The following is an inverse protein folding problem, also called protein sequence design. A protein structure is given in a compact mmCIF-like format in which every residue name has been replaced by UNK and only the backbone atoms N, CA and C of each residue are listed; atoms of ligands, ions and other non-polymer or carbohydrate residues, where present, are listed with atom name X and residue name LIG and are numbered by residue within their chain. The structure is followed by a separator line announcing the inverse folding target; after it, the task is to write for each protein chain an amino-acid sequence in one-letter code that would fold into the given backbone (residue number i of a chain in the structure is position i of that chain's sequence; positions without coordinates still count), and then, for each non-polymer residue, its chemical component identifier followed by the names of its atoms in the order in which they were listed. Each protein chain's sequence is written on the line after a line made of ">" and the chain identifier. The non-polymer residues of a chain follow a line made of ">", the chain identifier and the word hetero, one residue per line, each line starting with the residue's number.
data_IF_461666595195
#
_entry.id   IF_461666595195
#
_cell.length_a   1.000
_cell.length_b   1.000
_cell.length_c   1.000
_cell.angle_alpha   90.00
_cell.angle_beta   90.00
_cell.angle_gamma   90.00
#
_symmetry.space_group_name_H-M   'P 1'
#
loop_
_entity.id
_entity.type
_entity.pdbx_description
1 polymer ?
#
# COMPACT_ATOMS: atom_id res chain seq x y z
N UNK A 1 4.06 -81.14 -18.30
CA UNK A 1 3.59 -79.92 -18.05
C UNK A 1 3.89 -79.86 -17.02
N UNK A 2 3.90 -78.49 -16.48
CA UNK A 2 3.71 -77.51 -15.24
C UNK A 2 5.08 -77.76 -14.67
N UNK A 3 5.88 -77.12 -13.86
CA UNK A 3 6.17 -75.37 -13.83
C UNK A 3 7.48 -75.33 -13.39
N UNK A 4 8.20 -73.92 -13.59
CA UNK A 4 9.56 -73.67 -12.91
C UNK A 4 8.90 -72.88 -11.59
N UNK A 5 9.92 -73.10 -10.50
CA UNK A 5 9.55 -72.02 -9.21
C UNK A 5 11.03 -71.57 -8.92
N UNK A 6 11.39 -71.14 -9.75
CA UNK A 6 12.85 -70.15 -9.28
C UNK A 6 12.66 -69.16 -7.62
N UNK A 7 12.92 -69.84 -6.69
CA UNK A 7 13.31 -68.37 -5.55
C UNK A 7 13.82 -67.49 -6.13
N UNK A 8 13.96 -65.93 -6.65
CA UNK A 8 14.26 -64.94 -6.86
C UNK A 8 14.24 -64.26 -5.15
N UNK A 9 15.82 -64.15 -4.59
CA UNK A 9 15.17 -63.44 -3.34
C UNK A 9 15.05 -61.83 -3.88
N UNK A 10 14.21 -61.37 -3.87
CA UNK A 10 13.41 -59.62 -4.02
C UNK A 10 14.47 -59.51 -2.60
N UNK A 11 15.34 -58.66 -2.60
CA UNK A 11 16.01 -57.99 -1.48
C UNK A 11 15.47 -56.59 -1.65
N UNK A 12 14.18 -56.46 -0.75
CA UNK A 12 13.08 -55.21 -0.99
C UNK A 12 14.21 -54.01 -0.31
N UNK A 13 15.14 -53.24 -0.60
CA UNK A 13 15.57 -52.07 -0.47
C UNK A 13 14.62 -51.10 0.50
N UNK A 14 13.86 -50.84 1.43
CA UNK A 14 13.25 -49.88 1.69
C UNK A 14 14.04 -48.61 1.44
N UNK A 15 14.12 -48.11 0.25
CA UNK A 15 14.36 -47.06 0.39
C UNK A 15 13.29 -45.66 1.19
N UNK A 16 13.37 -45.63 2.23
CA UNK A 16 12.24 -44.74 2.82
C UNK A 16 12.45 -43.22 2.25
N UNK A 17 11.61 -42.59 1.47
CA UNK A 17 11.33 -41.82 0.33
C UNK A 17 10.97 -40.28 1.74
N UNK A 18 12.41 -40.34 2.61
CA UNK A 18 12.44 -38.76 3.12
C UNK A 18 12.73 -38.43 1.64
N UNK A 19 11.69 -37.71 1.56
CA UNK A 19 11.83 -36.45 0.39
C UNK A 19 12.67 -35.57 1.00
N UNK A 20 13.77 -35.10 0.07
CA UNK A 20 14.51 -34.08 0.65
C UNK A 20 13.84 -32.94 0.75
N UNK A 21 13.70 -32.52 2.23
CA UNK A 21 13.82 -31.35 2.28
C UNK A 21 15.02 -30.76 1.86
N UNK A 22 15.29 -29.96 0.60
CA UNK A 22 16.17 -29.27 0.31
C UNK A 22 16.70 -27.86 1.13
N UNK A 23 17.62 -27.93 1.26
CA UNK A 23 18.04 -27.30 2.72
C UNK A 23 18.24 -25.94 2.43
N UNK A 24 17.33 -25.50 3.00
CA UNK A 24 16.70 -23.51 2.41
C UNK A 24 17.69 -22.62 2.85
N UNK A 25 18.62 -22.19 1.56
CA UNK A 25 19.32 -21.46 1.78
C UNK A 25 19.49 -19.93 2.64
N UNK A 26 19.35 -20.24 4.20
CA UNK A 26 19.57 -19.17 5.16
C UNK A 26 21.09 -18.25 4.11
N UNK A 27 20.98 -16.93 4.17
CA UNK A 27 22.03 -15.93 3.38
C UNK A 27 22.79 -15.65 4.47
N UNK A 28 21.81 -15.39 5.47
CA UNK A 28 22.58 -14.35 6.44
C UNK A 28 21.77 -14.49 7.96
N UNK A 29 22.44 -15.07 9.19
CA UNK A 29 22.01 -15.19 10.62
C UNK A 29 22.51 -14.01 11.57
N UNK A 30 22.39 -12.79 11.63
CA UNK A 30 22.83 -11.89 13.01
C UNK A 30 21.38 -11.95 14.42
N UNK A 31 22.13 -11.04 15.62
CA UNK A 31 20.94 -10.70 16.49
C UNK A 31 19.69 -9.46 15.82
N UNK A 32 18.83 -10.35 16.29
CA UNK A 32 17.47 -9.55 15.66
C UNK A 32 17.49 -9.70 14.41
N UNK A 33 17.88 -10.58 13.30
CA UNK A 33 17.74 -10.44 11.50
C UNK A 33 18.10 -11.79 11.15
N UNK A 34 17.46 -12.50 9.75
CA UNK A 34 17.24 -13.23 9.17
C UNK A 34 17.17 -12.84 7.80
N UNK A 35 17.79 -13.60 6.86
CA UNK A 35 17.76 -13.44 5.48
C UNK A 35 17.84 -14.80 4.93
N UNK A 36 16.98 -14.90 4.29
CA UNK A 36 16.51 -16.47 3.09
C UNK A 36 16.50 -16.14 1.97
N UNK A 37 16.55 -17.40 1.18
CA UNK A 37 16.53 -17.34 -0.40
C UNK A 37 14.97 -17.67 -0.38
N UNK A 38 14.03 -16.77 -1.09
CA UNK A 38 12.46 -16.98 -1.32
C UNK A 38 12.32 -17.97 -2.74
N UNK A 39 12.88 -18.32 -3.55
CA UNK A 39 13.25 -18.32 -4.64
C UNK A 39 14.77 -18.43 -5.40
N UNK A 40 15.08 -19.83 -5.68
CA UNK A 40 16.49 -19.84 -5.65
C UNK A 40 16.53 -19.79 -8.07
N UNK A 41 15.79 -20.32 -8.11
CA UNK A 41 16.02 -19.60 -9.92
C UNK A 41 16.17 -18.25 -9.80
N UNK A 42 15.78 -17.41 -8.97
CA UNK A 42 15.52 -15.93 -9.01
C UNK A 42 17.18 -15.27 -8.67
N UNK A 43 17.67 -14.86 -9.66
CA UNK A 43 19.30 -13.82 -8.78
C UNK A 43 18.67 -12.26 -8.65
N UNK A 44 18.98 -11.83 -7.76
CA UNK A 44 18.29 -10.67 -7.41
C UNK A 44 19.03 -9.37 -8.52
N UNK A 45 18.01 -8.40 -8.61
CA UNK A 45 18.63 -7.67 -9.91
C UNK A 45 19.27 -6.40 -9.25
N UNK A 46 20.40 -6.67 -8.97
CA UNK A 46 21.47 -5.70 -8.73
C UNK A 46 21.79 -4.78 -9.82
N UNK A 47 21.31 -4.45 -10.32
CA UNK A 47 20.83 -3.17 -11.52
C UNK A 47 21.05 -1.61 -10.40
N UNK A 48 21.03 -0.54 -10.92
CA UNK A 48 20.91 0.47 -9.94
C UNK A 48 19.36 0.72 -9.78
N UNK A 49 18.62 0.84 -8.87
CA UNK A 49 16.93 1.18 -8.78
C UNK A 49 16.39 1.93 -9.86
N UNK A 50 15.63 2.31 -10.80
CA UNK A 50 15.97 3.03 -11.95
C UNK A 50 14.49 3.96 -11.58
N UNK A 51 13.78 3.91 -10.87
CA UNK A 51 13.01 4.94 -10.67
C UNK A 51 13.48 6.58 -9.94
N UNK A 52 12.72 7.49 -9.54
CA UNK A 52 13.48 8.78 -9.18
C UNK A 52 13.13 8.18 -7.66
N UNK A 53 13.99 8.88 -6.70
CA UNK A 53 14.18 8.36 -5.47
C UNK A 53 13.64 9.75 -4.97
N UNK A 54 13.05 9.73 -3.57
CA UNK A 54 12.66 11.25 -3.13
C UNK A 54 13.20 11.32 -1.59
N UNK A 55 12.96 12.43 -1.42
CA UNK A 55 13.48 13.07 -0.12
C UNK A 55 11.97 13.08 1.05
N UNK A 56 12.35 12.82 2.10
CA UNK A 56 11.50 12.92 3.11
C UNK A 56 10.33 14.17 3.32
N UNK A 57 10.91 15.03 2.35
CA UNK A 57 9.80 16.15 1.95
C UNK A 57 9.02 15.87 0.74
N UNK A 58 9.23 15.60 -0.24
CA UNK A 58 9.15 14.91 -1.48
C UNK A 58 7.88 14.39 -0.93
N UNK A 59 8.38 12.97 -0.08
CA UNK A 59 7.32 11.99 0.05
C UNK A 59 5.78 13.07 1.15
N UNK A 60 5.95 13.57 1.85
CA UNK A 60 5.23 14.16 3.06
C UNK A 60 4.02 15.20 1.34
N UNK A 61 5.06 15.83 0.68
CA UNK A 61 4.30 16.30 -0.53
C UNK A 61 3.26 15.34 -1.25
N UNK A 62 3.76 14.69 -1.32
CA UNK A 62 2.82 13.68 -2.08
C UNK A 62 2.01 12.76 -1.32
N UNK A 63 2.24 12.34 -0.22
CA UNK A 63 0.97 12.28 0.50
C UNK A 63 0.01 13.08 1.06
N UNK A 64 0.16 14.60 0.96
CA UNK A 64 -0.97 15.60 1.00
C UNK A 64 -1.29 16.02 -0.89
N UNK A 65 -0.94 15.81 -2.14
CA UNK A 65 -1.28 15.43 -3.12
C UNK A 65 -2.42 14.55 -3.28
N UNK A 66 -2.12 12.84 -2.66
CA UNK A 66 -2.70 12.24 -2.53
C UNK A 66 -4.18 12.57 -1.86
N UNK A 67 -4.18 13.23 -1.25
CA UNK A 67 -5.06 13.83 -0.32
C UNK A 67 -6.07 15.26 -0.98
N UNK A 68 -5.43 15.61 -2.17
CA UNK A 68 -5.89 16.95 -2.69
C UNK A 68 -5.84 18.10 -2.07
N UNK A 69 -4.98 17.96 -1.44
CA UNK A 69 -4.48 19.20 -0.19
C UNK A 69 -3.32 19.93 -1.00
N UNK A 70 -4.06 21.39 -1.32
CA UNK A 70 -3.33 22.41 -2.11
C UNK A 70 -1.98 22.85 -1.37
N UNK A 71 -0.93 23.01 -2.30
CA UNK A 71 0.24 23.23 -2.05
C UNK A 71 0.02 24.57 -1.46
N UNK A 72 -0.76 25.61 -1.49
CA UNK A 72 -0.59 27.07 -0.57
C UNK A 72 -1.05 26.80 0.67
N UNK A 73 -1.37 25.20 0.81
CA UNK A 73 -1.59 24.80 2.39
C UNK A 73 -0.75 23.65 2.97
N UNK A 74 0.60 23.52 2.54
CA UNK A 74 1.54 23.07 3.12
C UNK A 74 2.34 23.35 4.85
N UNK A 75 1.27 23.49 5.34
CA UNK A 75 1.95 23.93 6.49
C UNK A 75 2.12 22.51 7.62
N UNK A 76 3.07 22.21 6.97
CA UNK A 76 3.70 20.57 7.37
C UNK A 76 4.77 21.49 8.56
N UNK A 77 4.76 20.92 10.12
CA UNK A 77 5.18 21.39 10.63
C UNK A 77 6.14 20.73 11.54
N UNK A 78 6.04 18.90 11.54
CA UNK A 78 7.19 18.07 11.33
C UNK A 78 6.82 16.76 10.68
N UNK A 79 7.92 16.01 10.64
CA UNK A 79 8.03 14.59 9.59
C UNK A 79 8.96 13.80 10.22
N UNK A 80 8.64 12.33 10.82
CA UNK A 80 9.55 11.62 11.73
C UNK A 80 10.59 11.44 10.55
N UNK A 81 10.27 11.84 9.42
CA UNK A 81 11.48 11.03 8.27
C UNK A 81 12.11 12.12 7.44
N UNK A 82 12.14 13.53 8.10
CA UNK A 82 12.54 14.55 6.84
C UNK A 82 13.85 14.17 6.35
N UNK A 83 14.75 13.42 7.35
CA UNK A 83 15.91 13.19 6.69
C UNK A 83 16.48 11.93 5.93
N UNK A 84 15.04 10.79 6.12
CA UNK A 84 15.22 10.02 5.22
C UNK A 84 15.26 10.61 3.66
N UNK A 85 16.10 9.44 3.01
CA UNK A 85 16.62 9.35 1.64
C UNK A 85 16.23 7.93 1.23
N UNK A 86 16.61 8.09 0.22
CA UNK A 86 16.03 6.61 -0.77
C UNK A 86 14.56 6.08 -0.48
N UNK A 87 13.56 7.05 -0.01
CA UNK A 87 12.36 6.76 -0.84
C UNK A 87 11.64 6.93 -1.63
N UNK A 88 10.80 5.68 -1.73
CA UNK A 88 10.02 5.18 -3.41
C UNK A 88 8.47 5.49 -2.83
N UNK A 89 7.57 6.51 -3.07
CA UNK A 89 6.26 6.77 -3.04
C UNK A 89 5.30 5.98 -4.02
N UNK A 90 4.94 4.89 -3.08
CA UNK A 90 3.79 4.01 -2.75
C UNK A 90 2.35 4.14 -3.06
N UNK A 91 2.14 5.90 -2.66
CA UNK A 91 0.87 6.29 -2.52
C UNK A 91 0.43 5.40 -1.44
N UNK A 92 -1.13 5.39 -1.16
CA UNK A 92 -1.54 4.92 0.88
C UNK A 92 -1.94 4.25 0.48
N UNK A 93 -1.50 2.91 -0.11
CA UNK A 93 -1.34 1.48 0.23
C UNK A 93 0.20 0.96 -0.20
N UNK A 94 0.84 1.63 0.90
CA UNK A 94 2.71 1.80 0.35
C UNK A 94 2.84 0.50 1.15
N UNK A 95 2.33 -0.23 2.40
CA UNK A 95 3.38 -1.50 2.14
C UNK A 95 2.82 -2.71 1.27
N UNK A 96 1.39 -2.81 0.82
CA UNK A 96 1.16 -3.43 0.13
C UNK A 96 1.56 -3.74 -1.49
N UNK A 97 1.57 -2.30 -2.20
CA UNK A 97 2.63 -1.97 -3.67
C UNK A 97 4.02 -1.93 -3.31
N UNK A 98 4.61 -2.02 -2.11
CA UNK A 98 5.80 -2.13 -1.62
C UNK A 98 6.10 -4.28 -2.19
N UNK A 99 5.73 -4.95 -1.53
CA UNK A 99 5.52 -6.39 -1.57
C UNK A 99 5.15 -6.76 -2.84
N UNK A 100 4.19 -6.36 -3.89
CA UNK A 100 3.76 -6.65 -5.35
C UNK A 100 5.02 -5.75 -6.52
N UNK A 101 6.16 -4.36 -5.69
CA UNK A 101 7.05 -3.62 -6.42
C UNK A 101 7.77 -4.78 -6.37
N UNK A 102 8.47 -5.13 -5.20
CA UNK A 102 9.06 -6.56 -4.93
C UNK A 102 9.49 -7.31 -5.79
N UNK A 103 7.88 -8.02 -5.69
CA UNK A 103 7.67 -9.28 -6.44
C UNK A 103 7.69 -8.88 -7.83
N UNK A 104 7.11 -7.58 -8.39
CA UNK A 104 7.18 -7.51 -9.84
C UNK A 104 8.52 -7.11 -10.55
N UNK A 105 9.77 -7.14 -9.59
CA UNK A 105 10.88 -6.48 -9.92
C UNK A 105 12.27 -7.11 -9.58
N UNK A 106 11.98 -8.94 -9.51
CA UNK A 106 12.74 -9.10 -8.21
C UNK A 106 13.94 -8.69 -7.51
N UNK A 107 13.17 -7.88 -6.63
CA UNK A 107 14.05 -7.20 -5.61
C UNK A 107 13.74 -8.35 -4.43
N UNK A 108 14.64 -8.14 -3.64
CA UNK A 108 14.45 -8.72 -1.92
C UNK A 108 14.03 -7.50 -1.18
N UNK A 109 13.15 -8.36 -0.08
CA UNK A 109 11.75 -7.75 0.32
C UNK A 109 12.60 -7.91 2.07
N UNK A 110 12.55 -6.42 2.62
CA UNK A 110 12.55 -6.40 4.50
C UNK A 110 11.11 -6.23 4.52
N UNK A 111 11.17 -6.95 6.24
CA UNK A 111 10.28 -6.82 6.68
C UNK A 111 10.12 -6.92 8.18
N UNK A 112 9.83 -5.67 8.78
CA UNK A 112 9.87 -5.88 10.40
C UNK A 112 8.28 -6.08 11.13
N UNK A 113 8.64 -6.91 12.59
CA UNK A 113 7.49 -7.22 13.32
C UNK A 113 6.35 -5.68 13.19
N UNK A 114 7.04 -4.61 13.28
CA UNK A 114 5.94 -3.34 13.52
C UNK A 114 5.71 -3.24 12.17
N UNK A 115 6.25 -3.54 11.11
CA UNK A 115 5.08 -3.20 10.09
C UNK A 115 3.82 -4.32 9.68
N UNK A 116 4.12 -5.42 10.03
CA UNK A 116 2.66 -6.38 10.12
C UNK A 116 2.27 -6.07 11.60
N UNK A 117 2.52 -5.83 12.16
CA UNK A 117 1.71 -5.08 13.63
C UNK A 117 0.85 -3.98 13.10
N UNK A 118 1.46 -2.68 12.41
CA UNK A 118 0.87 -1.68 12.16
C UNK A 118 -0.17 -1.94 10.93
N UNK A 119 0.02 -3.10 10.15
CA UNK A 119 -1.12 -3.33 9.38
C UNK A 119 -2.61 -3.93 10.00
N UNK A 120 -1.55 -4.67 11.03
CA UNK A 120 -3.02 -5.14 11.43
C UNK A 120 -3.71 -4.14 12.43
N UNK A 121 -2.98 -3.47 13.21
CA UNK A 121 -3.30 -2.49 13.77
C UNK A 121 -4.41 -1.50 13.17
N UNK A 122 -4.06 -1.12 11.89
CA UNK A 122 -4.99 -0.52 10.51
C UNK A 122 -6.03 -1.24 10.34
N UNK A 123 -5.96 -2.53 10.12
CA UNK A 123 -7.07 -2.97 9.84
C UNK A 123 -8.25 -3.54 11.48
N UNK A 124 -7.67 -3.44 12.45
CA UNK A 124 -8.67 -3.32 13.68
C UNK A 124 -9.05 -1.50 13.71
N UNK A 125 -8.13 -0.62 13.50
CA UNK A 125 -8.71 0.71 13.33
C UNK A 125 -10.11 0.71 12.22
N UNK A 126 -9.85 0.41 11.25
CA UNK A 126 -10.83 0.13 10.41
C UNK A 126 -11.81 -0.33 10.84
N UNK A 127 -12.08 -1.72 11.30
CA UNK A 127 -13.39 -2.41 11.95
C UNK A 127 -13.97 -1.38 12.98
N UNK A 128 -13.15 -1.10 13.88
CA UNK A 128 -13.95 -0.25 15.14
C UNK A 128 -14.42 1.05 14.61
N UNK A 129 -14.01 1.88 13.88
CA UNK A 129 -14.89 3.06 13.20
C UNK A 129 -16.12 2.56 12.57
N UNK A 130 -15.90 1.41 11.99
CA UNK A 130 -17.34 1.28 11.39
C UNK A 130 -17.99 0.88 12.45
N UNK A 131 -17.57 -0.44 13.55
CA UNK A 131 -18.70 -0.78 14.68
C UNK A 131 -18.50 0.15 15.56
N UNK A 132 -18.28 1.64 15.54
CA UNK A 132 -18.26 2.28 16.53
C UNK A 132 -18.69 2.49 18.24
N UNK A 133 -20.43 2.45 18.16
CA UNK A 133 -20.96 1.97 19.54
C UNK A 133 -21.19 0.88 19.83
N UNK A 134 -21.14 -0.33 18.65
CA UNK A 134 -21.17 -2.02 19.47
C UNK A 134 -19.37 -2.17 20.25
N UNK A 135 -18.47 -1.38 19.66
CA UNK A 135 -16.88 -1.23 20.56
C UNK A 135 -16.96 0.01 21.52
N UNK A 136 -17.98 0.79 21.53
CA UNK A 136 -17.83 1.54 22.97
C UNK A 136 -17.34 1.10 24.08
N UNK A 137 -18.56 -0.18 24.66
CA UNK A 137 -18.22 -0.25 25.90
C UNK A 137 -17.04 -1.09 26.20
N UNK A 138 -16.35 -1.46 25.12
CA UNK A 138 -15.12 -2.31 24.78
C UNK A 138 -13.80 -1.74 24.95
N UNK A 139 -13.85 -0.09 24.69
CA UNK A 139 -12.71 0.85 24.64
C UNK A 139 -12.60 1.41 25.23
N UNK A 140 -13.58 2.27 25.66
CA UNK A 140 -13.85 3.17 26.86
C UNK A 140 -15.00 3.60 27.89
N UNK A 141 -14.40 3.76 28.59
CA UNK A 141 -15.50 3.77 30.18
C UNK A 141 -15.84 5.09 30.06
N UNK A 142 -16.12 5.88 28.97
CA UNK A 142 -17.28 7.72 29.21
C UNK A 142 -18.19 7.66 27.77
N UNK A 143 -19.45 7.92 28.11
CA UNK A 143 -20.34 8.99 26.95
C UNK A 143 -19.01 9.60 26.50
N UNK A 144 -19.87 9.62 24.75
CA UNK A 144 -19.42 10.86 24.09
C UNK A 144 -17.89 10.99 23.94
N UNK A 145 -17.42 12.34 23.44
CA UNK A 145 -15.87 12.68 23.14
C UNK A 145 -14.91 13.24 24.14
N UNK A 146 -13.64 13.04 24.29
CA UNK A 146 -13.07 13.74 25.56
C UNK A 146 -12.01 14.60 25.08
N UNK A 147 -11.84 15.64 25.12
CA UNK A 147 -10.52 16.46 25.10
C UNK A 147 -8.92 15.44 25.37
N UNK A 148 -7.83 15.62 25.09
CA UNK A 148 -6.78 15.12 25.56
C UNK A 148 -5.09 16.28 25.37
N UNK A 149 -4.52 16.97 25.83
CA UNK A 149 -3.70 17.51 25.60
C UNK A 149 -2.30 17.51 25.92
N UNK A 150 -1.17 17.90 24.98
CA UNK A 150 0.32 17.53 25.04
C UNK A 150 0.58 19.05 24.93
N UNK A 151 2.11 19.43 25.09
CA UNK A 151 2.71 20.51 25.18
C UNK A 151 3.84 20.12 24.48
N UNK A 152 4.79 21.00 23.51
CA UNK A 152 6.25 21.32 22.81
C UNK A 152 6.95 22.51 22.14
N UNK A 153 8.23 21.97 21.89
CA UNK A 153 9.03 23.49 21.51
C UNK A 153 10.15 23.82 20.92
N UNK A 154 10.23 23.90 19.78
CA UNK A 154 11.02 24.38 18.53
C UNK A 154 10.48 23.72 16.95
N UNK A 155 11.49 24.15 16.21
CA UNK A 155 11.05 24.03 14.53
C UNK A 155 12.42 24.24 13.89
N UNK A 156 12.20 23.61 12.30
CA UNK A 156 13.75 23.22 11.60
C UNK A 156 13.90 22.85 10.35
N UNK A 157 14.61 23.41 9.24
CA UNK A 157 14.42 23.35 7.57
C UNK A 157 15.51 23.46 6.93
N UNK A 158 15.92 22.80 5.87
CA UNK A 158 16.53 23.19 4.53
C UNK A 158 18.22 21.85 3.96
N UNK A 159 18.29 21.76 2.47
CA UNK A 159 19.22 20.62 1.95
C UNK A 159 19.21 21.07 0.57
N UNK A 160 20.01 20.06 -0.12
CA UNK A 160 20.03 19.85 -1.76
C UNK A 160 20.92 19.39 -2.65
N UNK A 161 20.47 18.59 -3.94
CA UNK A 161 21.04 18.10 -4.69
C UNK A 161 22.07 16.86 -5.16
N UNK A 162 22.55 16.35 -6.16
CA UNK A 162 22.17 15.80 -7.67
C UNK A 162 22.46 14.56 -7.94
N UNK A 163 22.41 13.50 -9.31
CA UNK A 163 23.14 12.67 -10.04
C UNK A 163 23.08 12.80 -11.81
N UNK A 164 23.86 12.34 -12.50
CA UNK A 164 23.63 11.47 -13.46
C UNK A 164 24.50 10.60 -14.14
N UNK A 165 23.81 9.92 -15.34
CA UNK A 165 24.92 9.00 -16.34
C UNK A 165 24.66 7.81 -15.85
N UNK A 166 24.92 6.65 -17.23
CA UNK A 166 25.22 5.27 -17.38
C UNK A 166 23.39 4.42 -17.16
N UNK A 167 22.71 4.22 -18.37
CA UNK A 167 22.98 4.15 -19.44
C UNK A 167 23.41 2.79 -20.17
N UNK A 168 22.78 2.37 -20.99
CA UNK A 168 23.67 1.24 -21.94
C UNK A 168 24.08 -0.16 -21.43
N UNK A 169 23.21 -1.14 -21.18
CA UNK A 169 23.56 -2.44 -22.54
C UNK A 169 22.33 -3.48 -23.01
N UNK A 170 21.83 -3.85 -23.87
CA UNK A 170 20.93 -5.04 -24.24
C UNK A 170 21.31 -4.95 -25.85
N UNK A 171 22.21 -6.53 -26.01
CA UNK A 171 22.49 -6.90 -27.25
C UNK A 171 22.47 -8.58 -27.31
N UNK A 172 22.37 -9.26 -26.78
CA UNK A 172 22.93 -10.88 -26.30
C UNK A 172 21.59 -11.62 -26.95
N UNK A 173 20.62 -11.54 -26.66
CA UNK A 173 19.59 -12.86 -26.87
C UNK A 173 19.12 -13.52 -28.72
N UNK A 174 19.65 -12.63 -29.89
CA UNK A 174 19.36 -12.58 -31.00
C UNK A 174 19.39 -14.08 -31.60
N UNK A 175 20.74 -14.61 -31.58
CA UNK A 175 21.60 -15.83 -32.00
C UNK A 175 20.75 -17.31 -32.01
N UNK A 176 20.20 -17.62 -31.00
CA UNK A 176 19.55 -18.89 -30.36
C UNK A 176 18.37 -19.14 -31.39
N UNK A 177 17.98 -18.65 -32.15
CA UNK A 177 16.59 -18.83 -33.00
C UNK A 177 16.76 -19.26 -34.82
N UNK A 178 17.84 -19.18 -35.28
CA UNK A 178 17.84 -19.60 -36.37
C UNK A 178 18.54 -20.97 -36.84
N UNK A 179 18.01 -21.58 -38.17
CA UNK A 179 18.69 -22.49 -38.77
C UNK A 179 19.56 -22.52 -40.11
N UNK A 180 20.11 -23.81 -40.10
CA UNK A 180 20.60 -23.46 -41.47
C UNK A 180 21.98 -22.36 -41.44
N UNK A 181 22.73 -21.80 -40.42
CA UNK A 181 23.76 -21.18 -40.24
C UNK A 181 23.46 -19.71 -40.72
N UNK A 182 21.76 -19.59 -41.10
CA UNK A 182 21.81 -18.05 -41.40
C UNK A 182 22.14 -16.41 -40.69
N UNK A 183 22.26 -17.00 -39.45
CA UNK A 183 22.79 -16.00 -38.69
C UNK A 183 24.34 -16.05 -38.42
N UNK A 184 25.24 -17.33 -39.45
CA UNK A 184 26.83 -17.24 -39.33
C UNK A 184 26.61 -16.67 -41.03
N UNK A 185 25.95 -16.50 -42.16
CA UNK A 185 25.83 -16.40 -42.94
C UNK A 185 25.94 -14.65 -43.11
N UNK A 186 25.00 -14.61 -42.59
CA UNK A 186 24.80 -12.90 -42.59
C UNK A 186 25.29 -11.50 -41.52
N UNK A 187 25.68 -13.02 -40.71
CA UNK A 187 26.63 -11.60 -39.44
C UNK A 187 28.16 -11.82 -39.83
N UNK A 188 28.50 -10.46 -40.38
CA UNK A 188 30.03 -10.16 -40.86
C UNK A 188 31.02 -10.98 -39.70
N UNK A 189 31.85 -11.54 -40.19
CA UNK A 189 33.23 -12.02 -39.88
C UNK A 189 34.67 -11.96 -40.22
N UNK A 190 34.24 -11.37 -41.18
CA UNK A 190 36.28 -10.67 -42.33
C UNK A 190 36.89 -9.85 -41.66
N UNK A 191 38.14 -10.10 -42.11
CA UNK A 191 39.07 -9.69 -40.92
C UNK A 191 39.02 -8.13 -40.87
N UNK A 192 38.42 -7.12 -41.34
CA UNK A 192 38.12 -5.91 -41.25
C UNK A 192 36.62 -5.66 -40.60
N UNK A 193 36.11 -6.54 -39.80
CA UNK A 193 34.27 -6.73 -38.94
C UNK A 193 34.79 -5.93 -37.39
N UNK A 194 34.70 -4.59 -37.07
CA UNK A 194 35.05 -4.24 -35.79
C UNK A 194 33.51 -5.05 -34.85
N UNK A 195 33.54 -4.63 -33.85
CA UNK A 195 31.63 -4.73 -33.27
C UNK A 195 30.57 -3.85 -33.75
N UNK A 196 30.66 -2.67 -34.09
CA UNK A 196 29.86 -2.06 -35.26
C UNK A 196 28.88 -3.07 -36.31
N UNK A 197 30.15 -3.62 -37.23
CA UNK A 197 29.55 -3.95 -38.08
C UNK A 197 29.34 -5.60 -38.05
N UNK A 198 29.73 -5.72 -36.76
CA UNK A 198 28.87 -7.09 -36.41
C UNK A 198 28.04 -7.24 -36.02
N UNK A 199 27.30 -6.54 -35.27
CA UNK A 199 26.12 -5.58 -34.42
C UNK A 199 24.77 -5.49 -35.73
N UNK A 200 25.52 -4.31 -36.45
CA UNK A 200 24.90 -3.93 -38.30
C UNK A 200 23.87 -4.82 -38.69
N UNK A 201 24.94 -6.22 -38.95
CA UNK A 201 24.82 -7.06 -39.72
C UNK A 201 23.84 -8.26 -38.94
N UNK A 202 24.00 -8.28 -37.42
CA UNK A 202 23.17 -9.40 -36.70
C UNK A 202 21.21 -8.02 -36.64
N UNK A 203 21.34 -7.24 -36.77
CA UNK A 203 20.08 -6.57 -37.02
C UNK A 203 19.70 -7.16 -38.67
N UNK A 204 20.42 -6.39 -39.78
CA UNK A 204 20.41 -7.02 -40.63
C UNK A 204 19.77 -8.71 -41.16
N UNK A 205 19.71 -9.33 -40.29
CA UNK A 205 19.53 -10.91 -40.22
C UNK A 205 17.94 -10.99 -39.61
N UNK A 206 17.77 -9.94 -38.83
CA UNK A 206 16.14 -9.73 -38.39
C UNK A 206 15.44 -9.49 -39.05
N UNK A 207 15.88 -7.71 -39.73
CA UNK A 207 14.81 -7.60 -40.90
C UNK A 207 14.94 -8.57 -42.16
N UNK A 208 15.53 -9.70 -42.49
CA UNK A 208 15.73 -10.52 -43.32
C UNK A 208 14.63 -11.74 -43.04
N UNK A 209 13.95 -12.22 -41.79
CA UNK A 209 13.42 -13.13 -41.59
C UNK A 209 11.98 -12.44 -40.80
N UNK A 210 11.75 -11.37 -40.97
CA UNK A 210 10.61 -10.91 -39.99
C UNK A 210 9.08 -10.97 -40.62
N UNK A 211 9.27 -11.69 -41.71
CA UNK A 211 7.81 -12.23 -42.29
C UNK A 211 7.53 -13.60 -42.38
N UNK A 212 8.40 -14.19 -41.23
CA UNK A 212 8.13 -15.38 -40.56
C UNK A 212 8.11 -15.58 -39.15
N UNK A 213 8.48 -14.52 -38.43
CA UNK A 213 8.65 -14.21 -36.75
C UNK A 213 8.00 -12.86 -36.46
N UNK A 214 7.09 -13.33 -35.38
CA UNK A 214 6.57 -12.07 -34.15
C UNK A 214 7.76 -11.97 -33.37
N UNK A 215 8.66 -10.32 -33.13
CA UNK A 215 9.20 -9.83 -32.55
C UNK A 215 8.68 -9.37 -30.83
N UNK A 216 8.15 -10.24 -30.45
CA UNK A 216 7.59 -9.90 -28.72
C UNK A 216 8.17 -10.39 -28.07
N UNK A 217 9.12 -9.08 -27.22
CA UNK A 217 9.88 -8.94 -26.34
C UNK A 217 9.27 -8.66 -25.09
N UNK A 218 9.19 -10.25 -24.27
CA UNK A 218 8.84 -10.44 -22.96
C UNK A 218 9.85 -10.16 -22.09
N UNK A 219 9.83 -9.35 -20.96
CA UNK A 219 10.37 -9.41 -19.81
C UNK A 219 9.51 -9.36 -18.53
N UNK A 220 9.74 -10.73 -18.54
CA UNK A 220 8.31 -11.51 -17.52
C UNK A 220 9.59 -11.22 -15.79
N UNK A 221 9.03 -10.10 -15.14
CA UNK A 221 9.41 -9.62 -13.81
C UNK A 221 8.67 -10.27 -12.75
N UNK A 222 8.55 -11.03 -11.72
CA UNK A 222 7.51 -11.24 -11.20
C UNK A 222 8.42 -12.45 -10.19
N UNK A 223 8.24 -12.74 -8.86
CA UNK A 223 8.83 -13.32 -7.52
C UNK A 223 10.11 -12.40 -6.78
N UNK A 224 9.54 -12.75 -5.32
CA UNK A 224 11.00 -12.69 -4.65
C UNK A 224 11.80 -13.23 -4.22
N UNK A 225 12.65 -13.15 -4.98
CA UNK A 225 14.36 -13.60 -4.46
C UNK A 225 14.84 -14.39 -3.20
N UNK A 226 15.20 -12.62 -2.02
CA UNK A 226 15.10 -13.03 -0.57
C UNK A 226 14.00 -12.30 -0.17
N UNK A 227 13.75 -12.67 1.12
CA UNK A 227 13.80 -12.06 2.74
C UNK A 227 14.43 -11.97 3.74
N UNK A 228 14.17 -11.06 3.94
CA UNK A 228 15.08 -10.26 5.29
C UNK A 228 13.92 -10.60 6.46
N UNK A 229 13.96 -11.25 7.42
CA UNK A 229 13.00 -10.77 8.35
C UNK A 229 14.06 -9.64 9.62
N UNK A 230 13.38 -8.70 10.26
CA UNK A 230 14.11 -8.12 11.32
C UNK A 230 13.33 -8.42 12.49
N UNK A 231 13.83 -8.08 13.21
CA UNK A 231 13.44 -8.84 14.82
C UNK A 231 13.73 -10.01 15.30
N UNK A 232 13.87 -10.53 16.49
CA UNK A 232 14.20 -11.37 17.24
C UNK A 232 12.91 -12.81 17.08
N UNK A 233 13.08 -14.10 17.41
CA UNK A 233 11.14 -14.40 17.33
C UNK A 233 10.82 -14.43 18.09
N UNK A 234 11.23 -13.99 19.61
CA UNK A 234 10.40 -13.41 20.32
C UNK A 234 9.64 -12.36 20.36
N UNK A 235 10.06 -11.28 19.23
CA UNK A 235 8.86 -10.16 18.64
C UNK A 235 7.91 -10.72 17.62
N UNK A 236 8.85 -11.62 16.66
CA UNK A 236 7.27 -12.41 15.77
C UNK A 236 6.40 -13.38 16.84
N UNK A 237 7.25 -14.25 17.53
CA UNK A 237 5.62 -14.48 19.10
C UNK A 237 4.88 -13.44 19.51
N UNK A 238 5.47 -12.22 20.09
CA UNK A 238 4.70 -11.24 20.77
C UNK A 238 3.52 -10.92 19.51
N UNK A 239 3.78 -10.16 18.35
CA UNK A 239 3.44 -10.00 17.33
C UNK A 239 1.62 -11.03 17.21
N UNK A 240 1.51 -12.29 16.77
CA UNK A 240 0.85 -13.88 17.34
C UNK A 240 0.40 -13.48 18.52
N UNK A 241 0.90 -13.00 19.82
CA UNK A 241 0.28 -13.44 20.96
C UNK A 241 -1.16 -11.59 21.05
N UNK A 242 -0.60 -11.04 20.64
CA UNK A 242 -1.30 -9.02 20.36
C UNK A 242 -2.51 -9.27 19.38
N UNK A 243 -2.43 -10.68 18.14
CA UNK A 243 -3.34 -10.46 17.62
C UNK A 243 -4.13 -11.67 17.73
N UNK A 244 -3.73 -12.45 18.55
CA UNK A 244 -4.47 -13.55 18.93
C UNK A 244 -5.87 -12.57 20.20
N UNK A 245 -5.14 -11.88 20.66
CA UNK A 245 -6.06 -10.54 21.80
C UNK A 245 -7.23 -10.10 21.18
N UNK A 246 -7.23 -9.78 19.87
CA UNK A 246 -7.76 -8.89 18.98
C UNK A 246 -9.50 -10.13 18.26
N UNK A 247 -9.80 -11.25 19.35
CA UNK A 247 -10.66 -11.96 19.26
C UNK A 247 -11.68 -11.33 19.87
N UNK A 248 -10.86 -10.89 21.01
CA UNK A 248 -12.25 -10.19 22.27
C UNK A 248 -13.01 -9.26 21.75
N UNK A 249 -12.53 -8.58 20.78
CA UNK A 249 -13.57 -7.75 19.76
C UNK A 249 -14.65 -8.04 18.98
N UNK A 250 -14.58 -9.34 18.08
CA UNK A 250 -15.25 -9.43 17.34
C UNK A 250 -14.43 -10.18 16.19
N UNK A 251 -13.27 -9.91 16.07
CA UNK A 251 -12.04 -10.49 14.87
C UNK A 251 -11.69 -11.24 14.47
N UNK A 252 -12.68 -12.93 15.29
CA UNK A 252 -12.32 -14.21 15.27
C UNK A 252 -11.81 -14.68 14.03
N UNK A 253 -12.86 -14.09 12.94
CA UNK A 253 -12.85 -14.80 11.54
C UNK A 253 -11.37 -14.18 10.84
N UNK A 254 -10.99 -12.96 10.92
CA UNK A 254 -10.02 -12.82 10.50
C UNK A 254 -8.21 -13.07 11.10
N UNK A 255 -8.93 -12.97 12.64
CA UNK A 255 -7.35 -13.69 13.46
C UNK A 255 -7.33 -14.83 12.95
N UNK A 256 -8.15 -16.13 12.84
CA UNK A 256 -7.90 -17.36 12.21
C UNK A 256 -7.42 -17.28 10.78
N UNK A 257 -7.41 -16.69 9.69
CA UNK A 257 -7.06 -16.12 8.50
C UNK A 257 -5.62 -16.04 9.24
N UNK A 258 -4.79 -15.26 10.04
CA UNK A 258 -3.49 -14.54 10.16
C UNK A 258 -2.88 -15.56 10.88
N UNK A 259 -3.49 -16.04 11.71
CA UNK A 259 -2.44 -17.20 12.92
C UNK A 259 -1.73 -18.28 11.83
N UNK A 260 -2.18 -18.70 10.90
CA UNK A 260 -1.33 -19.77 10.27
C UNK A 260 0.00 -18.93 9.49
N UNK A 261 -0.29 -17.42 8.92
CA UNK A 261 0.69 -16.73 8.51
C UNK A 261 1.52 -16.69 9.35
N UNK A 262 1.10 -15.40 10.78
CA UNK A 262 2.00 -15.18 11.94
C UNK A 262 3.01 -17.02 12.31
N UNK A 263 2.73 -17.62 11.98
CA UNK A 263 3.42 -19.50 12.55
C UNK A 263 4.59 -19.26 11.41
N UNK A 264 3.97 -19.08 10.27
CA UNK A 264 5.25 -18.81 9.01
C UNK A 264 6.23 -18.06 9.54
N UNK A 265 6.25 -16.32 9.89
CA UNK A 265 6.71 -15.65 10.14
C UNK A 265 7.45 -16.28 11.44
N UNK A 266 7.44 -16.69 12.40
CA UNK A 266 8.14 -17.09 13.78
C UNK A 266 8.57 -18.15 13.28
N UNK A 267 8.47 -19.55 12.30
CA UNK A 267 9.47 -20.35 11.67
C UNK A 267 10.35 -19.65 10.88
N UNK A 268 10.19 -18.90 9.97
CA UNK A 268 11.15 -18.01 9.36
C UNK A 268 11.92 -17.34 10.13
N UNK A 269 11.80 -16.62 11.06
CA UNK A 269 12.50 -16.15 12.41
C UNK A 269 13.47 -16.98 13.40
N UNK A 270 13.17 -18.32 13.40
CA UNK A 270 13.53 -19.40 14.15
C UNK A 270 14.96 -19.93 12.90
N UNK A 271 14.83 -19.52 11.88
CA UNK A 271 15.61 -20.31 10.87
C UNK A 271 15.05 -21.41 9.78
N UNK A 272 14.00 -21.51 9.88
CA UNK A 272 13.24 -22.85 9.55
C UNK A 272 12.17 -22.03 8.29
N UNK A 273 12.58 -21.28 7.56
CA UNK A 273 11.21 -20.24 6.96
C UNK A 273 10.94 -21.45 5.67
N UNK A 274 9.60 -21.77 5.60
CA UNK A 274 8.70 -22.52 4.47
C UNK A 274 8.78 -21.85 3.15
N UNK A 275 9.91 -22.12 2.48
CA UNK A 275 9.84 -21.89 0.79
C UNK A 275 8.46 -21.72 0.03
N UNK A 276 7.60 -22.83 0.43
CA UNK A 276 6.24 -22.68 -0.62
C UNK A 276 5.31 -21.96 -0.36
N UNK A 277 5.34 -21.43 1.41
CA UNK A 277 4.60 -20.47 1.81
C UNK A 277 5.00 -19.04 1.43
N UNK A 278 6.34 -19.12 1.01
CA UNK A 278 7.03 -17.34 1.22
C UNK A 278 6.85 -16.72 -0.29
N UNK A 279 7.00 -18.24 -1.51
CA UNK A 279 6.73 -18.03 -3.16
C UNK A 279 5.21 -17.53 -2.94
N UNK A 280 4.30 -18.21 -2.22
CA UNK A 280 2.65 -18.10 -2.27
C UNK A 280 2.49 -16.61 -1.75
N UNK A 281 3.50 -15.29 -1.58
CA UNK A 281 2.87 -14.28 -1.08
C UNK A 281 2.51 -13.29 -1.69
N UNK A 282 2.41 -13.12 -3.30
CA UNK A 282 1.65 -12.18 -3.89
C UNK A 282 1.10 -12.87 -4.73
N UNK A 283 1.27 -14.34 -5.52
CA UNK A 283 0.25 -15.16 -5.93
C UNK A 283 0.13 -16.51 -5.46
N UNK A 284 -0.94 -17.57 -5.48
CA UNK A 284 -1.13 -18.69 -5.25
C UNK A 284 0.24 -19.59 -6.19
N UNK A 285 0.19 -19.31 -7.51
CA UNK A 285 0.59 -20.36 -8.35
C UNK A 285 1.66 -19.66 -8.80
N UNK A 286 2.94 -21.10 -8.74
CA UNK A 286 3.95 -20.51 -8.86
C UNK A 286 3.98 -20.23 -10.66
N UNK A 287 5.44 -19.63 -10.80
CA UNK A 287 5.45 -19.29 -12.30
C UNK A 287 5.92 -20.09 -13.67
N UNK A 288 6.90 -20.96 -13.03
CA UNK A 288 7.08 -22.12 -13.98
C UNK A 288 5.70 -23.03 -14.37
N UNK A 289 4.94 -22.63 -13.85
CA UNK A 289 3.30 -23.61 -14.17
C UNK A 289 2.58 -23.37 -15.24
N UNK A 290 2.61 -21.67 -15.31
CA UNK A 290 1.79 -20.54 -16.14
C UNK A 290 3.03 -20.74 -17.57
N UNK A 291 2.24 -21.40 -18.26
CA UNK A 291 2.64 -21.81 -19.26
C UNK A 291 2.67 -21.07 -20.62
N UNK A 292 3.55 -19.54 -20.19
CA UNK A 292 3.39 -18.66 -21.49
C UNK A 292 2.18 -17.38 -21.14
N UNK A 293 2.19 -18.09 -19.62
CA UNK A 293 0.49 -16.90 -19.47
C UNK A 293 0.58 -16.22 -18.65
N UNK A 294 1.91 -15.21 -18.15
CA UNK A 294 1.75 -14.74 -16.72
C UNK A 294 1.20 -12.94 -16.53
N UNK A 295 0.97 -12.36 -17.83
CA UNK A 295 0.68 -11.38 -17.44
C UNK A 295 0.67 -11.27 -19.59
N UNK A 296 -0.82 -11.49 -19.62
CA UNK A 296 -1.32 -11.00 -21.31
C UNK A 296 -1.86 -9.78 -20.95
N UNK A 297 -1.47 -8.55 -21.80
CA UNK A 297 -2.63 -7.37 -21.86
C UNK A 297 -3.94 -7.64 -22.09
N UNK A 298 -4.41 -8.22 -22.46
CA UNK A 298 -6.06 -8.69 -22.89
C UNK A 298 -6.81 -8.94 -21.40
N UNK A 299 -5.98 -9.67 -20.28
CA UNK A 299 -6.51 -10.22 -19.49
C UNK A 299 -5.76 -9.13 -17.85
N UNK A 300 -6.36 -8.58 -16.99
CA UNK A 300 -5.44 -7.79 -16.16
C UNK A 300 -4.88 -9.22 -14.80
N UNK A 301 -3.63 -9.52 -15.03
CA UNK A 301 -3.23 -10.26 -13.87
C UNK A 301 -4.35 -10.05 -12.52
N UNK A 302 -4.43 -11.24 -12.17
CA UNK A 302 -5.09 -11.38 -10.69
C UNK A 302 -4.26 -11.76 -9.75
N UNK A 303 -4.12 -11.33 -8.26
CA UNK A 303 -3.20 -11.38 -7.48
C UNK A 303 -3.72 -11.93 -6.39
N UNK A 304 -3.43 -13.16 -5.93
CA UNK A 304 -4.10 -14.07 -5.34
C UNK A 304 -3.42 -14.66 -3.73
N UNK A 305 -2.58 -14.44 -3.35
CA UNK A 305 -1.34 -15.19 -2.73
C UNK A 305 -1.56 -14.20 -1.08
N UNK A 306 -0.99 -14.68 -0.01
CA UNK A 306 -1.04 -14.51 1.16
C UNK A 306 -1.39 -13.02 1.93
N UNK A 307 -0.45 -12.58 1.02
CA UNK A 307 -0.28 -11.22 1.29
C UNK A 307 -1.56 -10.28 1.65
N UNK A 308 -2.39 -10.31 0.50
CA UNK A 308 -4.11 -10.23 0.84
C UNK A 308 -5.16 -10.09 2.39
N UNK A 309 -4.51 -11.52 2.94
CA UNK A 309 -5.16 -11.65 3.96
C UNK A 309 -4.59 -10.66 5.36
N UNK A 310 -3.88 -9.73 5.05
CA UNK A 310 -3.30 -8.47 6.06
C UNK A 310 -4.23 -7.32 5.83
N UNK A 311 -4.93 -7.62 5.02
CA UNK A 311 -6.04 -6.17 4.68
C UNK A 311 -7.25 -7.01 4.80
N UNK A 312 -8.26 -6.49 5.97
CA UNK A 312 -9.31 -6.27 6.21
C UNK A 312 -9.85 -5.19 5.64
N UNK A 313 -11.42 -5.42 5.21
CA UNK A 313 -12.79 -4.20 4.75
C UNK A 313 -12.65 -4.00 6.23
N UNK A 314 -13.84 -2.88 6.12
CA UNK A 314 -14.59 -2.39 7.54
C UNK A 314 -15.15 -3.16 8.31
N UNK A 315 -16.03 -5.29 8.02
CA UNK A 315 -16.50 -6.02 8.49
C UNK A 315 -15.52 -6.90 9.08
N UNK A 316 -13.76 -6.73 9.03
CA UNK A 316 -13.05 -7.99 8.96
C UNK A 316 -12.84 -8.79 8.27
N UNK A 317 -13.77 -8.64 6.74
CA UNK A 317 -13.49 -9.47 5.75
C UNK A 317 -12.01 -9.18 4.70
N UNK A 318 -11.68 -10.44 4.48
CA UNK A 318 -10.36 -10.20 3.49
C UNK A 318 -10.57 -10.63 1.86
N UNK A 319 -9.88 -10.41 1.04
CA UNK A 319 -9.99 -10.63 -0.59
C UNK A 319 -9.08 -11.59 -0.39
N UNK A 320 -9.88 -12.64 -1.46
CA UNK A 320 -9.24 -14.02 -1.63
C UNK A 320 -8.21 -14.33 -2.76
N UNK A 321 -8.97 -12.52 -3.22
CA UNK A 321 -8.06 -12.49 -4.65
C UNK A 321 -8.81 -10.97 -5.52
N UNK A 322 -7.37 -9.98 -5.76
CA UNK A 322 -7.74 -8.48 -6.21
C UNK A 322 -6.91 -8.63 -7.73
N UNK A 323 -7.60 -7.43 -8.31
CA UNK A 323 -7.01 -7.49 -9.82
C UNK A 323 -5.66 -6.19 -9.41
N UNK A 324 -4.26 -6.42 -10.10
CA UNK A 324 -3.29 -5.39 -9.65
C UNK A 324 -3.48 -4.22 -9.55
N UNK A 325 -4.32 -3.77 -10.90
CA UNK A 325 -4.94 -2.08 -10.83
C UNK A 325 -5.76 -1.49 -10.04
N UNK A 326 -5.69 -2.60 -9.09
CA UNK A 326 -7.10 -1.64 -7.54
C UNK A 326 -6.30 -1.30 -6.76
N UNK A 327 -5.97 -0.33 -5.76
CA UNK A 327 -5.60 -0.01 -4.71
C UNK A 327 -5.91 -0.76 -3.28
N UNK A 328 -5.11 -1.07 -2.40
CA UNK A 328 -6.01 -1.41 -1.46
C UNK A 328 -6.44 -0.77 -0.50
N UNK A 329 -7.24 -0.40 0.77
CA UNK A 329 -7.46 0.45 1.77
C UNK A 329 -6.09 1.23 2.13
N UNK A 330 -6.39 2.64 2.79
CA UNK A 330 -5.19 3.27 3.24
C UNK A 330 -4.46 2.97 4.19
N UNK A 331 -3.19 2.68 3.97
CA UNK A 331 -2.33 2.05 5.20
C UNK A 331 -1.60 3.64 5.82
N UNK A 332 -1.75 4.86 5.54
CA UNK A 332 -1.82 5.72 6.58
C UNK A 332 -3.36 5.94 7.33
N UNK A 333 -3.62 6.48 8.13
CA UNK A 333 -4.24 7.40 9.71
C UNK A 333 -4.05 8.53 9.51
N UNK A 334 -5.34 9.39 10.19
CA UNK A 334 -5.43 10.43 9.95
C UNK A 334 -6.07 11.12 11.14
N UNK A 335 -5.43 11.91 12.29
CA UNK A 335 -6.35 12.02 13.15
C UNK A 335 -6.19 13.44 13.68
N UNK A 336 -7.34 14.33 14.19
CA UNK A 336 -7.13 15.61 14.03
C UNK A 336 -7.75 16.35 15.12
N UNK A 337 -6.79 17.08 15.86
CA UNK A 337 -6.72 17.65 17.07
C UNK A 337 -6.54 19.27 17.07
N UNK A 338 -7.08 19.95 18.38
CA UNK A 338 -6.66 21.21 18.18
C UNK A 338 -5.59 21.89 19.43
N UNK A 339 -4.70 22.74 18.73
CA UNK A 339 -3.37 23.10 18.93
C UNK A 339 -4.08 24.16 19.96
N UNK A 340 -3.73 24.33 21.20
CA UNK A 340 -4.48 26.14 22.17
C UNK A 340 -3.30 26.53 22.99
N UNK A 341 -3.00 27.82 22.11
CA UNK A 341 -2.22 28.63 22.84
C UNK A 341 -3.09 29.35 24.17
N UNK A 342 -2.65 28.75 25.24
CA UNK A 342 -3.03 29.41 26.50
C UNK A 342 -2.22 30.48 27.08
N UNK A 343 -3.32 31.62 27.26
CA UNK A 343 -2.40 32.58 28.17
C UNK A 343 -2.02 32.11 29.81
N UNK A 344 -0.85 32.04 29.85
CA UNK A 344 -0.47 31.12 31.25
C UNK A 344 -0.65 32.28 32.52
N UNK A 345 -0.74 33.72 32.73
CA UNK A 345 -1.60 34.29 33.54
C UNK A 345 -2.88 33.93 34.16
N UNK A 346 -3.70 33.74 33.03
CA UNK A 346 -5.07 33.79 33.16
C UNK A 346 -5.86 32.76 32.57
N UNK A 347 -5.56 31.79 31.91
CA UNK A 347 -6.19 30.88 31.39
C UNK A 347 -6.65 30.79 30.37
N UNK A 348 -6.88 32.23 29.51
CA UNK A 348 -7.88 32.40 28.85
C UNK A 348 -6.95 32.11 27.15
N UNK A 349 -7.59 31.44 26.30
CA UNK A 349 -7.37 30.96 24.88
C UNK A 349 -6.64 32.01 24.15
N UNK A 350 -5.67 32.07 23.89
CA UNK A 350 -5.08 33.05 22.98
C UNK A 350 -5.33 32.71 21.42
N UNK A 351 -4.82 31.64 21.07
CA UNK A 351 -5.14 31.19 20.20
C UNK A 351 -5.60 29.41 19.98
N UNK A 352 -6.70 28.64 18.71
CA UNK A 352 -6.65 27.59 18.41
C UNK A 352 -5.99 27.57 17.01
N UNK A 353 -5.35 26.44 17.30
CA UNK A 353 -4.80 26.10 15.49
C UNK A 353 -5.21 24.90 15.30
N UNK A 354 -6.09 24.31 14.55
CA UNK A 354 -6.43 23.06 13.85
C UNK A 354 -5.25 22.45 13.66
N UNK A 355 -5.37 21.15 13.64
CA UNK A 355 -4.14 19.92 13.36
C UNK A 355 -4.22 18.91 12.92
N UNK A 356 -3.60 18.21 12.25
CA UNK A 356 -3.76 16.72 11.95
C UNK A 356 -2.24 16.28 12.04
N UNK A 357 -2.54 14.52 12.76
CA UNK A 357 -1.65 14.08 12.58
C UNK A 357 -2.14 12.96 11.38
N UNK A 358 -0.66 12.63 11.04
CA UNK A 358 -0.79 11.37 9.96
C UNK A 358 0.21 10.38 10.44
N UNK A 359 -0.34 9.40 10.29
CA UNK A 359 0.77 8.08 10.66
C UNK A 359 0.19 6.70 10.23
N UNK A 360 1.25 5.98 9.38
CA UNK A 360 1.23 4.99 8.63
C UNK A 360 2.41 4.62 7.37
N UNK A 361 2.03 3.93 6.67
CA UNK A 361 3.27 3.49 5.73
C UNK A 361 3.61 4.96 4.71
N UNK A 362 4.63 5.50 4.13
CA UNK A 362 4.96 6.40 3.38
C UNK A 362 4.93 6.07 2.42
N UNK A 363 5.92 4.67 2.05
CA UNK A 363 6.67 4.45 0.88
C UNK A 363 7.13 2.80 0.98
N UNK A 364 7.94 2.65 0.10
CA UNK A 364 9.15 1.88 0.18
C UNK A 364 10.66 2.97 0.65
N UNK A 365 11.59 2.28 1.75
CA UNK A 365 12.82 2.87 1.94
C UNK A 365 13.38 1.52 0.64
N UNK A 366 14.75 2.19 0.09
CA UNK A 366 15.22 1.68 -1.06
C UNK A 366 16.60 1.77 -0.40
N UNK A 367 17.53 0.22 -0.29
CA UNK A 367 18.86 0.06 -0.15
C UNK A 367 19.15 -0.57 -2.17
N UNK A 368 19.83 1.09 -3.21
CA UNK A 368 20.07 0.80 -3.82
C UNK A 368 21.66 0.44 -4.44
N UNK A 369 22.49 -0.52 -3.04
CA UNK A 369 23.38 -1.37 -3.64
C UNK A 369 22.93 -2.60 -3.31
N UNK A 370 21.76 -3.23 -2.84
CA UNK A 370 21.46 -4.64 -2.87
C UNK A 370 19.84 -4.99 -3.22
N UNK A 371 19.58 -3.93 -3.58
CA UNK A 371 18.09 -3.59 -4.22
C UNK A 371 17.62 -4.01 -3.48
N UNK A 372 17.20 -3.84 -2.27
CA UNK A 372 16.24 -3.95 -1.03
C UNK A 372 14.83 -3.37 -1.22
N UNK A 373 13.97 -3.76 -1.07
CA UNK A 373 12.62 -2.22 -1.11
C UNK A 373 12.11 -3.15 0.69
N UNK A 374 12.47 -1.81 1.58
CA UNK A 374 11.86 -1.99 2.74
C UNK A 374 10.66 -0.73 3.21
N UNK A 375 9.60 -2.11 3.55
CA UNK A 375 8.28 -0.88 3.48
C UNK A 375 8.67 0.43 4.62
N UNK A 376 8.05 1.45 4.52
CA UNK A 376 8.69 2.67 5.59
C UNK A 376 7.54 3.35 6.27
N UNK A 377 7.80 2.57 8.02
CA UNK A 377 6.81 3.55 8.62
C UNK A 377 7.14 4.94 8.84
N UNK A 378 6.57 6.27 8.50
CA UNK A 378 6.37 7.15 8.98
C UNK A 378 5.18 7.74 9.48
N UNK A 379 5.63 9.36 10.32
CA UNK A 379 3.98 10.00 10.88
C UNK A 379 4.53 11.48 10.15
N UNK A 380 3.49 12.37 10.14
CA UNK A 380 3.93 13.87 10.10
C UNK A 380 2.82 14.68 10.56
N UNK A 381 3.55 15.63 10.79
CA UNK A 381 2.04 16.52 11.64
C UNK A 381 2.00 18.18 10.96
N UNK A 382 0.96 18.27 11.08
CA UNK A 382 0.83 19.54 10.05
C UNK A 382 -0.38 20.63 10.69
N UNK A 383 -0.54 21.89 10.02
CA UNK A 383 -1.69 22.48 10.59
C UNK A 383 -2.60 22.06 9.46
N UNK A 384 -4.14 22.00 10.11
CA UNK A 384 -5.22 21.43 9.15
C UNK A 384 -6.11 22.97 8.23
N UNK A 385 -6.72 23.11 7.60
CA UNK A 385 -7.59 23.68 6.89
C UNK A 385 -8.98 24.28 8.19
N UNK A 386 -8.67 25.54 8.72
CA UNK A 386 -9.64 25.60 9.67
C UNK A 386 -10.79 25.84 9.44
N UNK A 387 -11.44 26.09 10.17
CA UNK A 387 -13.51 26.53 10.09
C UNK A 387 -13.26 28.04 9.40
N UNK A 388 -12.79 28.84 9.15
CA UNK A 388 -12.38 30.31 8.76
C UNK A 388 -11.67 30.08 7.15
N UNK A 389 -10.72 28.84 6.85
CA UNK A 389 -10.39 28.67 5.34
C UNK A 389 -11.17 27.98 4.98
N UNK A 390 -11.73 26.66 5.16
CA UNK A 390 -12.88 26.57 5.17
C UNK A 390 -14.07 27.04 4.71
N UNK A 391 -14.60 27.61 5.90
CA UNK A 391 -15.45 28.93 5.10
C UNK A 391 -15.13 29.76 3.64
N UNK A 392 -13.82 30.37 3.69
CA UNK A 392 -13.80 31.35 2.57
C UNK A 392 -13.53 30.49 0.93
N UNK A 393 -12.99 28.84 1.51
CA UNK A 393 -13.11 28.47 0.10
C UNK A 393 -15.08 27.88 -0.56
N UNK A 394 -15.24 27.81 1.14
CA UNK A 394 -16.69 27.56 0.31
C UNK A 394 -17.29 28.89 -0.08
N UNK A 395 -16.92 30.43 0.43
CA UNK A 395 -17.37 31.55 0.15
C UNK A 395 -17.09 31.87 -1.20
N UNK A 396 -15.51 31.15 -1.75
CA UNK A 396 -15.07 31.43 -3.09
C UNK A 396 -15.81 30.46 -4.19
N UNK A 397 -16.30 28.92 -3.47
CA UNK A 397 -16.71 28.01 -5.03
C UNK A 397 -18.33 28.73 -5.13
N UNK A 398 -18.83 29.12 -3.80
CA UNK A 398 -20.21 29.64 -4.28
C UNK A 398 -20.31 30.57 -4.65
N UNK A 399 -19.21 31.99 -4.90
CA UNK A 399 -19.44 32.84 -5.66
C UNK A 399 -18.73 32.78 -7.20
N UNK A 400 -18.12 31.74 -7.10
CA UNK A 400 -17.80 31.16 -8.20
C UNK A 400 -18.52 30.46 -9.13
N UNK A 401 -19.75 30.19 -8.41
CA UNK A 401 -21.19 29.40 -9.09
C UNK A 401 -20.85 28.22 -8.93
N UNK A 402 -19.59 27.58 -8.07
CA UNK A 402 -19.62 25.66 -8.14
C UNK A 402 -20.49 25.24 -7.03
N UNK A 403 -21.13 26.01 -6.26
CA UNK A 403 -22.15 25.25 -5.14
C UNK A 403 -21.31 24.53 -3.89
N UNK A 404 -21.67 24.21 -3.58
CA UNK A 404 -20.88 23.26 -1.92
C UNK A 404 -21.82 21.78 -1.80
N UNK A 405 -21.08 21.01 -1.86
CA UNK A 405 -21.03 19.76 -1.82
C UNK A 405 -20.76 19.14 -0.44
N UNK A 406 -21.16 18.69 -0.07
CA UNK A 406 -20.64 18.33 1.89
C UNK A 406 -21.21 16.82 2.31
N UNK A 407 -20.50 15.47 2.43
CA UNK A 407 -21.29 14.85 3.15
C UNK A 407 -21.01 14.65 4.37
N UNK A 408 -22.29 14.63 5.63
CA UNK A 408 -22.13 15.20 7.12
C UNK A 408 -22.96 14.53 7.96
N UNK A 409 -23.19 14.46 9.08
CA UNK A 409 -23.63 13.72 10.53
C UNK A 409 -24.60 15.10 10.41
N UNK A 410 -23.75 16.04 11.14
CA UNK A 410 -24.65 17.10 11.43
C UNK A 410 -24.24 18.37 10.48
N UNK A 411 -25.21 19.74 10.07
CA UNK A 411 -24.70 20.78 9.42
C UNK A 411 -24.04 21.48 10.04
N UNK A 412 -22.61 21.78 9.29
CA UNK A 412 -21.51 22.17 9.71
C UNK A 412 -22.57 23.63 10.49
N UNK A 413 -21.74 24.00 11.52
CA UNK A 413 -22.20 25.80 12.10
C UNK A 413 -21.85 27.14 11.26
N UNK A 414 -20.86 26.55 10.86
CA UNK A 414 -20.23 27.86 9.84
C UNK A 414 -20.95 28.17 8.63
N UNK A 415 -21.61 27.17 8.34
CA UNK A 415 -22.18 27.68 6.75
C UNK A 415 -23.06 28.68 7.28
N UNK A 416 -24.18 29.63 8.10
CA UNK A 416 -24.72 30.43 9.05
C UNK A 416 -23.85 31.49 8.18
N UNK A 417 -22.78 31.83 8.39
CA UNK A 417 -22.06 32.42 7.89
C UNK A 417 -21.75 32.94 6.32
N UNK A 418 -22.50 32.24 5.80
CA UNK A 418 -22.54 32.38 4.08
C UNK A 418 -23.70 33.43 4.05
N UNK A 419 -24.88 33.30 4.97
CA UNK A 419 -26.30 34.32 4.28
C UNK A 419 -26.89 33.92 3.01
N UNK A 420 -25.98 33.27 1.78
CA UNK A 420 -26.27 33.49 0.63
C UNK A 420 -25.43 31.99 -0.55
N UNK A 421 -26.40 30.82 -0.51
CA UNK A 421 -25.65 30.02 -0.92
C UNK A 421 -26.43 29.25 -2.29
N UNK A 422 -25.55 29.82 -3.60
CA UNK A 422 -26.36 29.33 -5.44
C UNK A 422 -26.67 28.01 -5.39
N UNK A 423 -25.67 26.97 -5.02
CA UNK A 423 -26.13 25.04 -4.74
C UNK A 423 -25.49 24.81 -3.19
N UNK A 424 -26.22 24.62 -2.57
CA UNK A 424 -26.05 23.59 -1.56
C UNK A 424 -26.73 21.96 -1.52
N UNK A 425 -25.78 21.21 -1.58
CA UNK A 425 -26.14 19.54 -1.48
C UNK A 425 -25.65 18.89 -0.26
N UNK A 426 -26.32 18.30 0.62
CA UNK A 426 -26.30 17.91 2.09
C UNK A 426 -26.26 16.47 1.76
N UNK A 427 -25.18 15.24 2.05
CA UNK A 427 -25.62 14.12 2.13
C UNK A 427 -25.15 13.43 3.24
N UNK A 428 -25.96 13.52 4.02
CA UNK A 428 -26.31 13.18 5.48
C UNK A 428 -25.85 11.26 6.06
N UNK A 429 -24.56 10.83 6.26
CA UNK A 429 -24.26 9.60 6.41
C UNK A 429 -25.48 9.06 7.71
N UNK A 430 -26.47 10.04 8.28
CA UNK A 430 -27.57 9.64 8.92
C UNK A 430 -28.74 9.49 9.01
N UNK A 431 -29.18 10.17 10.42
CA UNK A 431 -30.51 11.03 10.47
C UNK A 431 -30.22 12.21 9.75
N UNK A 432 -31.34 12.65 8.87
CA UNK A 432 -30.89 14.23 8.06
C UNK A 432 -31.56 15.00 9.42
N UNK A 433 -30.86 16.38 10.29
CA UNK A 433 -31.32 16.98 10.68
C UNK A 433 -30.81 18.22 10.52
N UNK A 434 -32.05 19.24 10.20
CA UNK A 434 -31.41 20.69 10.09
C UNK A 434 -31.99 21.75 10.66
N UNK A 435 -30.52 22.24 11.52
CA UNK A 435 -30.93 23.47 12.45
C UNK A 435 -31.88 24.39 11.82
N UNK A 436 -32.35 25.31 13.10
CA UNK A 436 -33.24 26.46 13.18
C UNK A 436 -32.35 27.97 11.99
N UNK A 437 -31.26 27.82 12.48
CA UNK A 437 -30.30 29.09 11.51
C UNK A 437 -30.78 28.67 10.28
N UNK A 438 -30.59 27.75 9.75
CA UNK A 438 -30.70 27.57 8.11
C UNK A 438 -31.94 28.40 7.62
N UNK A 439 -33.28 28.41 8.56
CA UNK A 439 -34.56 29.06 7.77
C UNK A 439 -34.01 30.37 7.77
N UNK A 440 -32.85 31.51 8.19
CA UNK A 440 -32.48 32.69 7.54
C UNK A 440 -31.79 32.78 6.68
N UNK A 441 -31.28 31.31 5.77
CA UNK A 441 -30.33 31.53 4.95
C UNK A 441 -30.93 31.57 3.23
N UNK A 442 -30.82 32.31 2.49
CA UNK A 442 -30.85 32.26 0.95
C UNK A 442 -30.14 31.04 0.80
N UNK A 443 -30.77 30.60 -0.04
CA UNK A 443 -30.05 29.06 -1.07
C UNK A 443 -31.28 29.16 -2.00
N UNK A 444 -30.64 29.22 -3.05
CA UNK A 444 -31.36 29.50 -4.53
C UNK A 444 -31.82 27.66 -4.74
N UNK A 445 -30.66 26.59 -5.06
CA UNK A 445 -30.80 25.06 -5.07
C UNK A 445 -30.88 24.64 -3.56
N UNK A 446 -31.43 24.18 -3.04
CA UNK A 446 -31.23 22.82 -2.24
C UNK A 446 -31.46 21.59 -2.10
N UNK A 447 -30.08 20.78 -1.86
CA UNK A 447 -30.64 19.29 -2.00
C UNK A 447 -30.45 18.51 -0.64
N UNK A 448 -31.22 17.41 -0.81
CA UNK A 448 -30.66 16.76 0.35
C UNK A 448 -30.74 15.18 -0.17
N UNK A 449 -30.05 14.68 1.34
CA UNK A 449 -30.01 12.98 1.00
C UNK A 449 -29.54 12.35 2.55
N UNK A 450 -30.20 11.38 2.78
CA UNK A 450 -30.31 10.99 4.19
C UNK A 450 -31.50 10.05 4.60
N UNK A 451 -30.95 9.93 5.92
CA UNK A 451 -32.90 8.70 6.84
C UNK A 451 -33.48 10.12 7.14
N UNK A 452 -34.77 9.73 6.80
CA UNK A 452 -36.05 10.97 6.78
C UNK A 452 -37.36 9.91 7.16
N UNK A 453 -37.86 9.90 7.54
CA UNK A 453 -39.03 9.25 7.35
C UNK A 453 -40.04 10.25 6.79
N UNK A 454 -41.61 10.10 5.76
CA UNK A 454 -41.96 10.66 5.12
C UNK A 454 -42.63 11.87 5.41
N UNK A 455 -42.91 12.37 7.08
CA UNK A 455 -43.10 12.86 8.04
C UNK A 455 -42.16 14.19 8.13
N UNK A 456 -40.67 13.77 8.00
CA UNK A 456 -39.73 14.69 8.46
C UNK A 456 -39.48 15.20 6.70
N UNK A 457 -39.80 14.54 5.89
CA UNK A 457 -39.95 14.97 4.39
C UNK A 457 -40.76 16.11 4.33
N UNK A 458 -41.74 15.92 4.98
CA UNK A 458 -43.19 17.06 4.51
C UNK A 458 -42.73 18.07 5.39
N UNK A 459 -42.35 17.81 6.67
CA UNK A 459 -41.65 19.13 7.44
C UNK A 459 -40.79 20.32 7.10
N UNK A 460 -39.76 18.94 6.19
CA UNK A 460 -38.45 19.94 5.59
C UNK A 460 -39.14 20.70 4.63
N UNK A 461 -39.62 19.98 4.04
CA UNK A 461 -40.69 20.70 2.57
C UNK A 461 -41.06 22.13 2.89
N UNK A 462 -41.81 22.14 4.57
CA UNK A 462 -42.40 23.17 4.83
C UNK A 462 -41.43 24.61 5.10
N UNK A 463 -40.64 24.58 5.46
CA UNK A 463 -39.09 24.99 5.32
C UNK A 463 -38.63 25.42 4.49
N UNK A 464 -38.05 24.70 3.67
CA UNK A 464 -37.59 24.97 2.43
C UNK A 464 -38.38 24.18 1.12
N UNK A 465 -39.14 25.54 0.30
CA UNK A 465 -39.52 25.36 -0.38
C UNK A 465 -39.29 24.74 -1.86
N UNK A 466 -38.15 25.46 -2.08
CA UNK A 466 -36.97 24.64 -2.99
C UNK A 466 -36.53 23.34 -2.73
N UNK A 467 -36.81 22.93 -2.20
CA UNK A 467 -35.30 21.61 -1.75
C UNK A 467 -35.82 20.18 -2.48
N UNK A 468 -34.84 19.95 -3.20
CA UNK A 468 -34.63 18.33 -3.77
C UNK A 468 -34.03 17.75 -2.85
N UNK A 469 -35.37 16.63 -2.01
CA UNK A 469 -35.00 15.51 -1.31
C UNK A 469 -34.74 14.36 -2.60
N UNK A 470 -33.34 13.48 -1.79
CA UNK A 470 -33.10 12.51 -3.38
C UNK A 470 -32.92 11.28 -1.71
#
# INVERSE_FOLDING_TARGET
>A
MKRQGIFTFILISLLTMTGHAEDIKIINRADGSITFVVDEDLTPINDRYRHKLFTGGDIADNMLNDEQISDEVLGIIATSFAMENNLYPMGKDAFYKTVVEAYANHQSLTISPDMIWLIICQGFARYVNAHTEEMRPKLVNHEGKMDLVVETKKDLLTEDVDWPSLIDNISSQIDKYTKNNVAKIVTSDFTTTGQVERVASQITLMESVKSYFEYIIYRIVCGIPSVTLQGTVSDWQRVLEKTMQLKAYGLEPWVNELEPILKEFIQAADGHPNQVFWKGIVRKQSIDKLKGGGCIPEKPTELDGWLLKLFPDENGQTLDKINHKKNMPSEYVRVRFKYRTINPANGNLISEMPMELWAGFIGAKVDTTNNILTPKIGWLVRVAEGDDYTLNKLKKNNENGRGIELRIKEVPEMLSQLGYIKSLRLVFTDKVVLPEWMDNMTIDEFIISGKMTEEEKANIRKRFHNIKIQ
#
